data_IF_498893905188
#
_entry.id   IF_498893905188
#
_cell.length_a   1.000
_cell.length_b   1.000
_cell.length_c   1.000
_cell.angle_alpha   90.00
_cell.angle_beta   90.00
_cell.angle_gamma   90.00
#
_symmetry.space_group_name_H-M   'P 1'
#
loop_
_entity.id
_entity.type
_entity.pdbx_description
1 polymer ?
#
# COMPACT_ATOMS: atom_id res chain seq x y z
N UNK A 1 14.87 -21.35 9.76
CA UNK A 1 14.23 -20.51 9.78
C UNK A 1 14.99 -19.52 8.40
N UNK A 2 14.37 -18.75 7.41
CA UNK A 2 15.85 -18.05 6.41
C UNK A 2 15.80 -16.87 6.97
N UNK A 3 16.55 -15.79 6.89
CA UNK A 3 16.45 -14.57 7.21
C UNK A 3 16.73 -14.08 5.67
N UNK A 4 15.52 -12.89 6.27
CA UNK A 4 15.01 -11.90 5.05
C UNK A 4 16.50 -11.70 4.20
N UNK A 5 16.73 -11.55 3.36
CA UNK A 5 17.37 -10.61 2.58
C UNK A 5 17.11 -9.65 2.09
N UNK A 6 15.81 -9.26 2.30
CA UNK A 6 14.95 -7.84 1.34
C UNK A 6 15.15 -6.59 2.50
N UNK A 7 15.43 -5.82 2.23
CA UNK A 7 14.87 -4.86 3.32
C UNK A 7 13.85 -4.12 2.62
N UNK A 8 12.76 -3.02 3.06
CA UNK A 8 11.40 -2.74 2.61
C UNK A 8 11.60 -2.05 1.23
N UNK A 9 12.21 -1.23 1.09
CA UNK A 9 12.52 -0.30 0.50
C UNK A 9 12.69 -1.10 -1.24
N UNK A 10 13.78 -2.27 -1.14
CA UNK A 10 13.55 -2.95 -2.50
C UNK A 10 11.90 -2.80 -3.02
N UNK A 11 10.62 -3.64 -2.12
CA UNK A 11 9.87 -3.93 -2.48
C UNK A 11 9.09 -2.30 -2.81
N UNK A 12 9.22 -1.15 -1.86
CA UNK A 12 9.29 0.15 -2.84
C UNK A 12 9.55 0.03 -3.97
N UNK A 13 10.70 0.00 -4.63
CA UNK A 13 11.59 -0.24 -5.79
C UNK A 13 10.55 -1.11 -6.72
N UNK A 14 10.65 -2.06 -6.42
CA UNK A 14 9.23 -2.48 -7.10
C UNK A 14 8.48 -2.72 -7.42
N UNK A 15 7.84 -2.14 -6.82
CA UNK A 15 6.56 -0.94 -7.03
C UNK A 15 6.22 -0.15 -8.09
N UNK A 16 7.80 0.83 -7.51
CA UNK A 16 7.62 2.38 -8.30
C UNK A 16 8.54 2.31 -9.12
N UNK A 17 9.93 1.71 -9.45
CA UNK A 17 11.24 2.33 -10.29
C UNK A 17 11.41 1.02 -10.84
N UNK A 18 11.30 0.67 -12.21
CA UNK A 18 10.38 1.23 -13.04
C UNK A 18 8.71 1.15 -12.66
N UNK A 19 8.37 0.59 -12.03
CA UNK A 19 6.86 -0.36 -11.22
C UNK A 19 6.60 -1.43 -12.23
N UNK A 20 5.68 -2.10 -12.30
CA UNK A 20 5.17 -3.01 -12.64
C UNK A 20 5.09 -3.26 -13.77
N UNK A 21 5.88 -4.79 -14.08
CA UNK A 21 6.19 -4.61 -15.30
C UNK A 21 4.16 -5.50 -16.26
N UNK A 22 3.41 -4.68 -17.18
CA UNK A 22 2.16 -5.21 -17.94
C UNK A 22 2.76 -5.25 -19.66
N UNK A 23 1.96 -5.56 -20.38
CA UNK A 23 1.99 -5.95 -21.63
C UNK A 23 2.01 -4.52 -22.36
N UNK A 24 1.84 -3.54 -21.44
CA UNK A 24 2.11 -1.88 -22.28
C UNK A 24 3.83 -1.49 -21.74
N UNK A 25 4.56 -2.27 -21.15
CA UNK A 25 5.23 -1.39 -19.99
C UNK A 25 4.99 -1.46 -18.55
N UNK A 26 6.14 -0.77 -18.20
CA UNK A 26 6.36 -0.47 -16.62
C UNK A 26 5.21 0.38 -16.07
N UNK A 27 4.34 0.27 -14.94
CA UNK A 27 3.10 0.41 -14.44
C UNK A 27 3.37 1.25 -12.89
N UNK A 28 3.35 2.50 -12.83
CA UNK A 28 4.09 2.65 -11.02
C UNK A 28 2.74 2.81 -10.26
N UNK A 29 2.97 1.74 -9.30
CA UNK A 29 1.66 1.72 -8.14
C UNK A 29 1.55 2.92 -7.02
N UNK A 30 1.78 4.09 -7.45
CA UNK A 30 2.40 5.71 -6.20
C UNK A 30 0.91 6.21 -6.27
N UNK A 31 0.07 5.13 -5.79
CA UNK A 31 -0.92 6.16 -5.47
C UNK A 31 -1.52 5.29 -3.78
N UNK A 32 -1.92 6.16 -2.77
CA UNK A 32 -2.46 5.43 -1.73
C UNK A 32 -4.44 5.30 -2.02
N UNK A 33 -4.82 4.16 -1.51
CA UNK A 33 -6.09 3.65 -1.82
C UNK A 33 -6.25 3.03 -0.51
N UNK A 34 -7.02 3.35 0.17
CA UNK A 34 -7.50 2.49 1.30
C UNK A 34 -9.18 2.03 1.45
N UNK A 35 -9.96 1.13 1.63
CA UNK A 35 -10.85 1.22 2.04
C UNK A 35 -12.13 1.76 2.98
N UNK A 36 -11.36 2.44 4.12
CA UNK A 36 -11.69 3.05 4.72
C UNK A 36 -11.97 4.74 4.43
N UNK A 37 -12.99 5.35 4.27
CA UNK A 37 -13.46 6.43 3.39
C UNK A 37 -12.41 7.60 3.85
N UNK A 38 -12.33 7.78 5.65
CA UNK A 38 -11.64 8.77 6.22
C UNK A 38 -10.07 9.35 5.84
N UNK A 39 -9.57 7.43 5.24
CA UNK A 39 -8.30 7.32 5.29
C UNK A 39 -8.05 7.15 3.42
N UNK A 40 -8.38 8.25 2.57
CA UNK A 40 -8.24 8.47 1.37
C UNK A 40 -9.45 7.74 0.07
N UNK A 41 -9.92 6.63 0.66
CA UNK A 41 -10.99 6.11 -0.01
C UNK A 41 -10.83 5.13 -1.30
N UNK A 42 -11.60 4.55 -1.59
CA UNK A 42 -11.58 3.66 -2.48
C UNK A 42 -13.08 3.91 -3.43
N UNK A 43 -13.46 5.04 -3.53
CA UNK A 43 -14.57 6.05 -4.26
C UNK A 43 -14.20 5.32 -5.81
N UNK A 44 -13.47 5.66 -6.35
CA UNK A 44 -13.17 5.70 -8.07
C UNK A 44 -13.48 3.89 -8.43
N UNK A 45 -12.53 3.06 -7.79
CA UNK A 45 -12.85 1.80 -7.52
C UNK A 45 -13.83 1.22 -7.22
N UNK A 46 -14.79 1.62 -6.40
CA UNK A 46 -15.74 1.37 -6.41
C UNK A 46 -17.13 0.89 -7.15
N UNK A 47 -17.12 2.51 -8.10
CA UNK A 47 -18.12 2.41 -8.98
C UNK A 47 -17.57 1.51 -10.42
N UNK A 48 -16.00 1.56 -10.21
CA UNK A 48 -15.19 0.51 -11.35
C UNK A 48 -15.69 -0.58 -11.67
N UNK A 49 -15.16 -1.07 -10.10
CA UNK A 49 -15.39 -2.77 -9.87
C UNK A 49 -16.34 -3.87 -10.38
N UNK A 50 -17.87 -3.66 -9.03
CA UNK A 50 -18.76 -4.05 -9.25
C UNK A 50 -19.22 -4.80 -10.34
N UNK A 51 -19.44 -4.21 -11.44
CA UNK A 51 -19.89 -4.74 -12.56
C UNK A 51 -18.21 -5.17 -13.30
N UNK A 52 -17.44 -4.94 -13.33
CA UNK A 52 -16.52 -5.23 -14.27
C UNK A 52 -15.53 -6.63 -14.06
N UNK A 53 -15.48 -7.10 -12.38
CA UNK A 53 -15.50 -8.64 -12.31
C UNK A 53 -16.08 -9.62 -12.81
N UNK A 54 -16.96 -9.26 -13.69
CA UNK A 54 -17.57 -10.23 -14.51
C UNK A 54 -17.87 -9.90 -15.74
N UNK A 55 -16.97 -8.90 -16.25
CA UNK A 55 -16.74 -8.76 -17.90
C UNK A 55 -16.32 -10.54 -18.13
N UNK A 56 -16.84 -10.90 -19.66
CA UNK A 56 -16.26 -11.70 -20.01
C UNK A 56 -15.60 -11.24 -21.09
N UNK A 57 -14.36 -12.21 -21.45
CA UNK A 57 -13.49 -11.51 -23.05
C UNK A 57 -14.39 -12.34 -23.73
N UNK A 58 -13.93 -12.45 -24.96
CA UNK A 58 -14.04 -13.13 -26.66
C UNK A 58 -14.29 -14.69 -26.46
N UNK A 59 -13.12 -14.99 -25.45
CA UNK A 59 -13.78 -16.52 -25.15
C UNK A 59 -14.83 -16.77 -23.60
N UNK A 60 -15.72 -15.95 -23.59
CA UNK A 60 -16.80 -15.91 -22.14
C UNK A 60 -16.03 -16.16 -20.93
N UNK A 61 -14.80 -15.95 -21.09
CA UNK A 61 -14.32 -16.07 -19.57
C UNK A 61 -13.97 -14.86 -19.17
N UNK A 62 -14.50 -15.03 -17.59
CA UNK A 62 -14.49 -13.64 -16.87
C UNK A 62 -13.19 -12.95 -16.44
N UNK A 63 -13.29 -11.76 -15.71
CA UNK A 63 -12.01 -11.39 -14.40
C UNK A 63 -11.78 -12.00 -13.76
N UNK A 64 -12.82 -12.51 -13.05
CA UNK A 64 -12.94 -12.95 -11.88
C UNK A 64 -12.26 -14.51 -12.39
N UNK A 65 -12.52 -15.28 -13.17
CA UNK A 65 -11.46 -16.55 -13.70
C UNK A 65 -9.85 -16.33 -13.74
N UNK A 66 -9.70 -15.07 -14.23
CA UNK A 66 -8.36 -15.05 -15.09
C UNK A 66 -7.82 -14.62 -13.41
N UNK A 67 -8.38 -13.78 -13.10
CA UNK A 67 -7.18 -13.28 -11.87
C UNK A 67 -7.38 -13.96 -10.52
N UNK A 68 -9.02 -14.23 -10.29
CA UNK A 68 -9.55 -14.80 -8.70
C UNK A 68 -9.75 -13.75 -7.89
N UNK A 69 -11.47 -13.99 -7.61
CA UNK A 69 -12.24 -13.17 -6.73
C UNK A 69 -11.50 -12.68 -5.85
N UNK A 70 -11.21 -13.18 -4.84
CA UNK A 70 -10.32 -13.21 -3.25
C UNK A 70 -9.30 -11.65 -3.90
N UNK A 71 -8.54 -12.32 -4.86
CA UNK A 71 -7.32 -11.46 -4.90
C UNK A 71 -7.96 -10.15 -5.63
N UNK A 72 -8.96 -9.92 -6.38
CA UNK A 72 -9.97 -8.51 -7.11
C UNK A 72 -10.21 -7.86 -5.71
N UNK A 73 -10.99 -8.53 -4.92
CA UNK A 73 -11.48 -8.01 -3.86
C UNK A 73 -10.25 -7.24 -2.89
N UNK A 74 -8.83 -7.71 -3.17
CA UNK A 74 -8.42 -7.56 -1.93
C UNK A 74 -7.61 -5.94 -3.12
N UNK A 75 -7.37 -5.86 -4.23
CA UNK A 75 -6.76 -5.49 -4.80
C UNK A 75 -7.56 -3.73 -4.93
N UNK A 76 -8.96 -4.04 -4.36
CA UNK A 76 -9.93 -2.58 -4.76
C UNK A 76 -10.01 -2.13 -2.85
N UNK A 77 -9.07 -2.44 -2.10
CA UNK A 77 -9.05 -1.89 -0.68
C UNK A 77 -7.92 -1.46 -0.55
N UNK A 78 -6.80 -1.48 -1.55
CA UNK A 78 -5.58 -1.30 -1.72
C UNK A 78 -4.69 -2.49 -0.81
N UNK A 79 -5.16 -3.64 -0.35
CA UNK A 79 -4.47 -4.85 -0.05
C UNK A 79 -3.99 -6.14 -1.05
N UNK A 80 -4.89 -6.03 -2.20
CA UNK A 80 -4.03 -6.58 -3.38
C UNK A 80 -2.58 -7.03 -3.91
N UNK A 81 -2.22 -8.24 -3.91
CA UNK A 81 -0.52 -8.39 -4.59
C UNK A 81 -0.37 -7.69 -5.69
N UNK A 82 0.85 -7.38 -6.01
CA UNK A 82 1.48 -7.62 -7.29
C UNK A 82 0.90 -7.91 -8.46
N UNK A 83 0.83 -9.32 -8.39
CA UNK A 83 0.64 -10.34 -9.61
C UNK A 83 -0.98 -9.94 -9.61
N UNK A 84 -1.50 -9.41 -8.84
CA UNK A 84 -3.12 -9.21 -8.73
C UNK A 84 -3.33 -7.85 -10.02
N UNK A 85 -2.40 -7.11 -9.63
CA UNK A 85 -2.33 -5.61 -10.38
C UNK A 85 -2.06 -5.95 -11.69
N UNK A 86 -1.09 -6.85 -12.09
CA UNK A 86 -0.40 -6.89 -13.82
C UNK A 86 -1.92 -7.58 -14.15
N UNK A 87 -2.35 -8.87 -13.34
CA UNK A 87 -3.20 -9.14 -14.42
C UNK A 87 -4.75 -8.51 -14.47
N UNK A 88 -4.77 -7.77 -13.83
CA UNK A 88 -6.28 -7.09 -14.11
C UNK A 88 -6.00 -5.80 -15.22
N UNK A 89 -4.69 -5.15 -15.36
CA UNK A 89 -4.19 -4.42 -16.06
C UNK A 89 -4.00 -5.01 -17.50
N UNK A 90 -3.13 -6.53 -17.34
CA UNK A 90 -2.94 -7.05 -18.75
C UNK A 90 -4.41 -7.22 -19.30
N UNK A 91 -5.48 -7.53 -18.53
CA UNK A 91 -6.74 -7.97 -19.40
C UNK A 91 -7.61 -7.25 -19.54
N UNK A 92 -7.30 -5.41 -18.40
CA UNK A 92 -7.86 -4.64 -19.78
C UNK A 92 -7.37 -3.85 -20.75
N UNK A 93 -6.20 -4.70 -21.20
CA UNK A 93 -5.41 -3.87 -22.33
C UNK A 93 -5.55 -5.00 -23.37
N UNK A 94 -5.79 -6.42 -22.75
CA UNK A 94 -6.17 -7.47 -24.09
C UNK A 94 -7.92 -7.07 -24.40
N UNK A 95 -8.65 -6.40 -23.83
CA UNK A 95 -9.80 -6.37 -23.91
C UNK A 95 -10.65 -4.55 -23.97
N UNK A 96 -9.51 -3.77 -24.53
CA UNK A 96 -9.74 -2.59 -24.54
C UNK A 96 -11.40 -1.98 -25.14
N UNK A 97 -11.90 -2.31 -25.62
CA UNK A 97 -12.99 -2.30 -26.70
C UNK A 97 -14.16 -2.89 -25.73
N UNK A 98 -14.20 -3.32 -24.90
CA UNK A 98 -15.07 -3.91 -23.72
C UNK A 98 -15.51 -2.82 -22.65
N UNK A 99 -14.03 -1.59 -22.57
CA UNK A 99 -14.36 -0.58 -21.17
C UNK A 99 -15.38 0.30 -21.85
N UNK A 100 -15.70 0.67 -23.38
CA UNK A 100 -16.69 1.49 -23.40
C UNK A 100 -18.09 1.14 -22.99
N UNK A 101 -18.00 -0.06 -22.69
CA UNK A 101 -19.59 -0.05 -21.68
C UNK A 101 -19.60 0.27 -20.25
N UNK A 102 -18.24 0.40 -19.66
CA UNK A 102 -18.03 0.65 -18.35
C UNK A 102 -17.88 2.59 -18.27
N UNK A 103 -19.11 2.89 -17.70
CA UNK A 103 -19.67 4.44 -17.34
C UNK A 103 -18.57 4.33 -15.82
N UNK A 104 -17.90 5.00 -15.26
CA UNK A 104 -17.20 5.47 -14.02
C UNK A 104 -16.92 6.55 -13.62
N UNK A 105 -17.15 6.66 -12.48
CA UNK A 105 -16.90 8.43 -11.96
C UNK A 105 -15.58 8.37 -10.81
N UNK A 106 -14.72 9.24 -11.40
CA UNK A 106 -13.48 9.51 -10.66
C UNK A 106 -13.50 10.17 -9.49
N UNK A 107 -13.61 10.17 -8.29
CA UNK A 107 -14.16 10.82 -7.25
C UNK A 107 -12.90 11.78 -6.53
N UNK A 108 -13.13 12.69 -6.28
CA UNK A 108 -12.03 12.79 -5.20
C UNK A 108 -12.20 12.52 -3.71
N UNK A 109 -10.72 12.86 -3.31
CA UNK A 109 -10.97 12.86 -1.60
C UNK A 109 -12.16 12.59 -0.72
N UNK A 110 -12.70 11.50 -0.42
CA UNK A 110 -14.24 11.87 0.51
C UNK A 110 -13.75 12.50 1.53
N UNK A 111 -14.84 13.44 1.94
CA UNK A 111 -15.13 14.70 3.21
C UNK A 111 -15.19 13.70 4.58
N UNK A 112 -14.84 13.93 5.39
CA UNK A 112 -15.10 13.82 6.99
C UNK A 112 -16.40 12.65 7.05
N UNK A 113 -17.33 13.69 6.57
CA UNK A 113 -18.89 13.03 6.65
C UNK A 113 -19.30 11.80 5.34
N UNK A 114 -18.51 11.83 4.65
CA UNK A 114 -18.47 10.83 3.48
C UNK A 114 -18.67 10.92 2.18
N UNK A 115 -19.11 12.17 1.99
CA UNK A 115 -19.29 12.86 0.83
C UNK A 115 -18.09 13.40 -0.09
N UNK A 116 -18.43 13.50 -1.09
CA UNK A 116 -17.23 12.94 -2.10
C UNK A 116 -17.74 14.24 -3.32
N UNK A 117 -16.81 14.67 -4.01
CA UNK A 117 -17.13 15.66 -5.51
C UNK A 117 -16.35 14.31 -6.30
N UNK A 118 -17.42 13.96 -7.03
CA UNK A 118 -17.37 13.60 -8.57
C UNK A 118 -16.77 14.48 -9.62
N UNK A 119 -14.99 14.69 -9.65
CA UNK A 119 -14.49 15.11 -10.86
C UNK A 119 -14.35 15.35 -11.92
N UNK A 120 -14.88 13.74 -12.58
CA UNK A 120 -15.45 13.67 -13.87
C UNK A 120 -16.14 12.23 -13.96
N UNK A 121 -16.87 12.11 -14.72
CA UNK A 121 -17.80 10.69 -15.18
C UNK A 121 -17.99 10.73 -16.45
N UNK A 122 -17.48 9.27 -16.64
CA UNK A 122 -17.51 8.58 -18.32
C UNK A 122 -16.97 7.33 -18.68
N UNK A 123 -16.94 7.24 -19.86
CA UNK A 123 -16.41 5.70 -20.27
C UNK A 123 -15.13 5.40 -20.02
N UNK A 124 -14.78 4.36 -19.61
CA UNK A 124 -13.14 4.38 -19.17
C UNK A 124 -11.91 4.39 -20.38
N UNK A 125 -12.88 3.68 -21.75
CA UNK A 125 -12.00 4.26 -23.28
C UNK A 125 -12.03 5.00 -23.65
N UNK A 126 -13.07 5.66 -23.05
CA UNK A 126 -13.19 7.42 -24.25
C UNK A 126 -12.13 8.07 -22.90
N UNK A 127 -11.93 8.08 -21.44
CA UNK A 127 -11.41 8.48 -20.66
C UNK A 127 -9.68 8.39 -20.98
N UNK A 128 -9.69 6.89 -21.22
CA UNK A 128 -8.13 6.71 -20.86
C UNK A 128 -7.77 6.26 -22.38
N UNK A 129 -7.92 5.24 -22.27
CA UNK A 129 -7.58 4.43 -23.45
C UNK A 129 -7.48 5.52 -25.31
N UNK A 130 -8.49 6.44 -25.35
CA UNK A 130 -8.82 6.95 -26.32
C UNK A 130 -7.70 8.01 -26.56
N UNK A 131 -7.22 8.56 -25.35
CA UNK A 131 -6.82 10.13 -25.31
C UNK A 131 -5.11 10.19 -25.02
N UNK A 132 -4.67 8.73 -24.50
CA UNK A 132 -3.40 8.55 -24.29
C UNK A 132 -2.87 7.16 -24.71
N UNK A 133 -1.70 6.80 -24.54
CA UNK A 133 -1.14 5.62 -24.65
C UNK A 133 -1.36 4.57 -24.02
N UNK A 134 -1.72 3.45 -23.95
CA UNK A 134 -1.75 2.17 -23.12
C UNK A 134 -1.12 2.62 -21.61
N UNK A 135 0.11 2.49 -21.84
CA UNK A 135 0.80 3.05 -20.69
C UNK A 135 0.12 4.28 -19.62
N UNK A 136 0.12 4.92 -20.55
CA UNK A 136 -0.46 6.55 -19.86
C UNK A 136 -1.89 5.96 -19.31
N UNK A 137 -2.71 5.36 -19.78
CA UNK A 137 -3.78 5.22 -19.64
C UNK A 137 -3.83 4.29 -18.22
N UNK A 138 -3.26 3.61 -18.34
CA UNK A 138 -2.90 2.54 -16.95
C UNK A 138 -2.85 3.35 -15.55
N UNK A 139 -1.73 4.33 -16.06
CA UNK A 139 -1.06 5.51 -15.08
C UNK A 139 -2.09 6.63 -14.59
N UNK A 140 -2.43 6.86 -15.28
CA UNK A 140 -3.46 7.71 -14.88
C UNK A 140 -4.82 7.25 -14.25
N UNK A 141 -4.98 6.10 -14.40
CA UNK A 141 -6.20 5.66 -13.56
C UNK A 141 -5.66 5.22 -12.37
N UNK A 142 -4.62 4.87 -12.34
CA UNK A 142 -3.71 4.79 -10.98
C UNK A 142 -3.48 6.16 -10.08
N UNK A 143 -3.70 7.47 -10.98
CA UNK A 143 -3.89 8.92 -10.00
C UNK A 143 -4.76 9.27 -9.52
N UNK A 144 -5.66 8.49 -10.63
CA UNK A 144 -7.18 8.86 -10.21
C UNK A 144 -8.27 7.75 -9.71
N UNK A 145 -7.08 7.12 -8.40
CA UNK A 145 -7.46 6.03 -7.15
C UNK A 145 -8.26 5.22 -7.88
N UNK A 146 -8.18 4.59 -8.83
CA UNK A 146 -9.16 3.11 -9.52
C UNK A 146 -8.03 1.79 -8.72
N UNK A 147 -6.85 2.26 -8.35
CA UNK A 147 -5.48 1.36 -8.20
C UNK A 147 -4.55 1.87 -6.77
N UNK A 148 -4.32 1.25 -5.79
CA UNK A 148 -3.44 1.47 -5.10
C UNK A 148 -2.90 0.72 -4.12
N UNK A 149 -2.46 1.10 -2.97
CA UNK A 149 -1.92 0.02 -1.95
C UNK A 149 -2.36 0.97 -0.57
N UNK A 150 -2.67 0.51 0.13
CA UNK A 150 -2.91 1.00 1.53
C UNK A 150 -1.79 0.43 2.66
N UNK A 151 -1.40 1.21 4.31
CA UNK A 151 -0.20 0.68 4.85
C UNK A 151 0.08 -0.85 4.94
N UNK A 152 -1.82 -1.48 5.19
CA UNK A 152 -1.62 -3.02 5.76
C UNK A 152 -1.57 -3.77 4.66
N UNK A 153 -1.99 -3.44 3.21
CA UNK A 153 -1.58 -4.24 1.91
C UNK A 153 0.13 -4.11 1.91
N UNK A 154 0.66 -2.81 2.02
CA UNK A 154 2.08 -2.95 1.91
C UNK A 154 2.76 -3.39 2.46
N UNK A 155 2.41 -3.53 3.99
CA UNK A 155 3.23 -4.82 5.02
C UNK A 155 2.60 -6.04 4.93
N UNK A 156 1.69 -6.53 4.29
CA UNK A 156 1.30 -7.74 4.15
C UNK A 156 1.90 -8.40 2.76
N UNK A 157 2.00 -7.64 1.82
CA UNK A 157 2.51 -7.84 0.18
C UNK A 157 4.25 -8.02 0.22
N UNK A 158 5.03 -6.98 1.15
CA UNK A 158 6.14 -6.80 1.48
C UNK A 158 6.47 -8.45 2.14
N UNK A 159 5.73 -8.87 3.10
CA UNK A 159 5.99 -10.74 3.77
C UNK A 159 5.76 -11.31 2.80
N UNK A 160 4.73 -10.95 1.38
CA UNK A 160 4.51 -12.02 0.88
C UNK A 160 5.63 -12.29 -0.30
N UNK A 161 6.32 -11.04 -0.57
CA UNK A 161 7.36 -10.39 -1.26
C UNK A 161 8.45 -11.57 -0.45
N UNK A 162 9.01 -11.39 0.85
CA UNK A 162 9.98 -12.20 1.21
C UNK A 162 10.08 -13.50 1.11
N UNK A 163 8.97 -14.21 1.01
CA UNK A 163 8.49 -15.29 1.30
C UNK A 163 7.90 -15.78 3.14
N UNK A 164 8.26 -14.29 4.03
CA UNK A 164 7.63 -14.91 4.96
C UNK A 164 5.93 -14.96 5.01
N UNK A 165 5.33 -14.92 3.70
CA UNK A 165 3.59 -15.26 4.17
C UNK A 165 3.36 -15.50 2.94
N UNK A 166 2.77 -16.83 2.80
CA UNK A 166 2.26 -17.59 1.68
C UNK A 166 0.71 -16.60 0.81
N UNK A 167 0.39 -16.39 1.85
CA UNK A 167 -0.99 -15.12 1.15
C UNK A 167 -0.93 -13.78 2.41
N UNK A 168 -2.57 -13.23 1.94
CA UNK A 168 -3.10 -11.73 2.55
C UNK A 168 -3.68 -12.51 3.70
N UNK A 169 -2.92 -12.37 5.14
CA UNK A 169 -3.99 -12.98 6.38
C UNK A 169 -5.11 -11.41 7.25
N UNK A 170 -4.52 -10.15 6.32
CA UNK A 170 -5.57 -9.53 7.21
C UNK A 170 -5.50 -8.77 8.67
N UNK A 171 -4.98 -8.35 8.57
CA UNK A 171 -4.48 -7.42 10.57
C UNK A 171 -4.61 -6.26 10.21
N UNK A 172 -4.92 -5.40 11.25
CA UNK A 172 -5.79 -4.15 11.70
C UNK A 172 -4.22 -4.02 12.40
N UNK A 173 -3.87 -2.46 11.87
CA UNK A 173 -2.36 -1.93 12.94
C UNK A 173 -2.16 -2.40 13.91
N UNK A 174 -3.63 -2.01 14.74
CA UNK A 174 -3.61 -1.86 16.00
C UNK A 174 -3.39 -3.42 16.86
N UNK A 175 -3.41 -4.42 16.41
CA UNK A 175 -3.67 -5.60 16.32
C UNK A 175 -2.40 -6.23 16.06
N UNK A 176 -1.23 -5.76 15.66
CA UNK A 176 0.04 -6.16 14.87
C UNK A 176 0.85 -7.05 16.23
N UNK A 177 0.40 -5.91 16.66
CA UNK A 177 1.85 -6.09 18.18
C UNK A 177 1.29 -8.04 18.65
N UNK A 178 -0.09 -7.82 18.26
CA UNK A 178 -0.44 -9.46 18.85
C UNK A 178 -0.72 -10.44 18.03
N UNK A 179 -0.62 -10.42 16.84
CA UNK A 179 -0.62 -11.46 15.05
C UNK A 179 0.63 -11.14 14.59
N UNK A 180 1.20 -10.54 14.80
CA UNK A 180 2.28 -10.17 13.31
C UNK A 180 3.78 -10.09 14.14
N UNK A 181 4.22 -9.20 15.01
CA UNK A 181 5.58 -8.97 15.57
C UNK A 181 4.88 -8.82 17.37
N UNK A 182 5.50 -9.91 17.57
CA UNK A 182 5.40 -10.05 19.05
C UNK A 182 6.31 -9.75 20.48
N UNK A 183 7.67 -9.40 19.78
CA UNK A 183 8.37 -8.73 20.75
C UNK A 183 8.28 -6.94 20.47
N UNK A 184 8.11 -6.59 21.84
CA UNK A 184 8.27 -4.95 22.18
C UNK A 184 9.74 -4.53 22.27
N UNK A 185 9.67 -3.19 21.28
CA UNK A 185 11.01 -2.44 21.84
C UNK A 185 10.37 -1.34 22.51
N UNK A 186 11.08 -1.34 23.74
CA UNK A 186 11.37 -0.24 24.98
C UNK A 186 12.26 0.93 24.78
N UNK A 187 13.58 0.30 24.18
CA UNK A 187 14.66 1.60 23.65
C UNK A 187 15.03 1.43 22.62
N UNK A 188 14.91 3.05 22.50
CA UNK A 188 15.41 3.46 21.19
C UNK A 188 16.69 2.94 20.40
N UNK A 189 17.75 2.12 21.04
CA UNK A 189 18.66 1.78 20.51
C UNK A 189 18.53 0.52 20.49
N UNK A 190 17.91 -0.50 20.53
CA UNK A 190 17.36 -1.53 20.39
C UNK A 190 16.27 -1.84 19.16
N UNK A 191 15.85 -0.87 18.63
CA UNK A 191 15.05 -0.68 16.92
C UNK A 191 16.59 -1.17 16.11
N UNK A 192 16.28 -2.07 14.94
CA UNK A 192 16.85 -1.93 14.00
C UNK A 192 15.90 -2.46 12.50
N UNK A 193 17.12 -2.82 11.42
CA UNK A 193 15.51 -3.20 9.83
C UNK A 193 14.58 -4.20 10.51
N UNK A 194 13.57 -3.89 9.91
CA UNK A 194 12.60 -4.59 9.67
C UNK A 194 11.52 -4.77 10.79
N UNK A 195 12.01 -3.64 12.01
CA UNK A 195 11.08 -3.75 13.38
C UNK A 195 9.62 -3.12 12.84
N UNK A 196 8.23 -3.16 12.86
CA UNK A 196 7.17 -2.47 12.78
C UNK A 196 6.74 -0.96 13.61
N UNK A 197 6.75 -0.63 12.78
CA UNK A 197 6.11 1.01 13.43
C UNK A 197 4.50 1.07 13.16
N UNK A 198 3.92 0.88 14.75
CA UNK A 198 3.02 0.96 14.70
C UNK A 198 1.81 2.16 15.88
N UNK A 199 1.08 2.80 14.46
CA UNK A 199 -0.04 3.53 15.16
C UNK A 199 -1.66 3.08 15.34
N UNK A 200 -2.57 3.31 15.71
CA UNK A 200 -4.03 3.40 16.10
C UNK A 200 -4.28 3.45 14.76
N UNK A 201 -4.15 2.92 13.66
CA UNK A 201 -4.84 3.24 12.34
C UNK A 201 -3.84 3.06 11.19
N UNK A 202 -2.39 2.73 11.43
CA UNK A 202 -1.57 2.98 10.56
C UNK A 202 0.01 2.17 10.96
N UNK A 203 0.48 1.84 10.05
CA UNK A 203 1.78 0.56 10.25
C UNK A 203 2.39 1.11 8.84
N UNK A 204 4.01 0.72 9.54
CA UNK A 204 4.94 1.09 8.91
C UNK A 204 6.15 0.15 9.20
N UNK A 205 7.46 0.27 8.58
CA UNK A 205 8.74 -0.67 8.71
C UNK A 205 9.56 -0.15 8.36
N UNK A 206 10.85 -0.26 9.82
CA UNK A 206 12.03 0.16 9.75
C UNK A 206 12.80 -0.10 8.31
N UNK A 207 13.28 0.53 7.64
CA UNK A 207 14.19 0.09 6.40
C UNK A 207 15.84 0.01 6.65
N UNK A 208 16.33 0.86 7.67
CA UNK A 208 17.47 1.42 8.24
C UNK A 208 17.91 1.81 9.08
N UNK A 209 18.76 1.45 9.90
CA UNK A 209 18.66 1.98 10.97
C UNK A 209 20.52 2.68 10.99
N UNK A 210 20.79 3.88 11.11
CA UNK A 210 22.06 4.49 10.58
C UNK A 210 22.79 5.07 11.83
N UNK A 211 22.56 5.87 12.83
CA UNK A 211 23.09 5.66 13.82
C UNK A 211 22.51 6.68 15.27
N UNK A 212 23.00 6.37 16.43
CA UNK A 212 22.37 7.15 17.33
C UNK A 212 22.82 8.88 17.80
N UNK A 213 21.52 9.63 17.74
CA UNK A 213 21.63 10.43 17.74
C UNK A 213 22.09 11.51 19.01
N UNK A 214 21.33 10.65 20.28
CA UNK A 214 21.70 10.60 21.35
C UNK A 214 20.68 9.76 22.65
N UNK A 215 20.70 9.71 23.59
CA UNK A 215 20.30 8.53 24.66
C UNK A 215 18.37 8.26 24.16
N UNK A 216 17.95 9.24 23.42
CA UNK A 216 16.69 9.13 23.09
C UNK A 216 16.40 8.74 22.22
N UNK A 217 17.32 9.28 20.94
CA UNK A 217 17.08 9.70 19.74
C UNK A 217 17.76 8.80 18.82
N UNK A 218 17.32 8.33 17.48
CA UNK A 218 18.36 7.56 16.67
C UNK A 218 17.61 7.67 15.08
N UNK A 219 18.72 8.11 14.05
CA UNK A 219 18.15 8.02 12.85
C UNK A 219 18.18 6.48 11.89
N UNK A 220 17.10 6.48 11.75
CA UNK A 220 16.27 5.13 10.84
C UNK A 220 15.65 5.87 9.33
N UNK A 221 16.04 4.67 8.35
CA UNK A 221 14.58 5.03 7.48
C UNK A 221 13.73 4.15 7.49
N UNK A 222 12.70 4.60 7.05
CA UNK A 222 11.17 3.84 6.89
C UNK A 222 10.59 3.86 5.46
N UNK A 223 9.58 2.54 5.39
CA UNK A 223 8.95 2.25 4.37
C UNK A 223 7.32 2.26 4.86
N UNK A 224 6.24 2.82 3.91
CA UNK A 224 4.90 2.60 3.83
C UNK A 224 4.08 2.97 2.99
N UNK A 225 3.45 2.86 3.10
CA UNK A 225 2.25 3.00 1.97
C UNK A 225 0.80 4.62 2.82
N UNK A 226 1.26 5.79 2.33
CA UNK A 226 0.27 6.69 2.95
C UNK A 226 0.18 8.13 1.52
N UNK A 227 -0.61 8.72 1.67
CA UNK A 227 -0.73 9.93 1.10
C UNK A 227 -0.04 9.89 0.21
N UNK A 228 0.48 8.97 -1.11
CA UNK A 228 1.16 8.91 -2.23
C UNK A 228 1.24 6.97 -2.64
N UNK A 229 1.25 6.72 -2.05
CA UNK A 229 1.10 5.28 -1.93
C UNK A 229 2.14 4.62 -1.11
N UNK A 230 2.91 3.64 -1.55
CA UNK A 230 4.31 2.90 -1.48
C UNK A 230 5.09 4.24 -1.55
N UNK A 231 5.81 4.39 -0.62
CA UNK A 231 7.30 5.23 -0.14
C UNK A 231 8.08 4.81 0.62
N UNK A 232 9.38 5.65 0.76
CA UNK A 232 10.47 5.63 1.88
C UNK A 232 10.75 6.83 2.33
N UNK A 233 10.69 7.28 3.60
CA UNK A 233 11.38 8.49 4.20
C UNK A 233 12.43 8.04 4.81
N UNK A 234 13.78 8.90 4.95
CA UNK A 234 15.01 8.83 4.70
C UNK A 234 14.96 9.55 5.76
N UNK A 235 15.98 9.77 6.29
CA UNK A 235 17.13 10.52 7.83
C UNK A 235 15.87 10.65 8.90
N UNK A 236 14.52 9.71 8.81
CA UNK A 236 13.72 9.96 10.12
C UNK A 236 14.75 10.14 11.20
N UNK A 237 14.61 11.06 12.11
CA UNK A 237 14.93 11.18 13.42
C UNK A 237 13.35 10.49 14.31
N UNK A 238 13.93 9.29 14.72
CA UNK A 238 12.79 8.81 15.95
C UNK A 238 13.19 8.97 17.17
N UNK A 239 12.14 9.20 17.78
CA UNK A 239 12.46 10.05 19.44
C UNK A 239 11.82 9.27 20.35
N UNK A 240 12.53 8.16 21.40
CA UNK A 240 11.89 7.85 22.32
C UNK A 240 11.01 8.58 22.86
N UNK A 241 9.91 8.31 23.89
CA UNK A 241 9.06 9.09 24.77
C UNK A 241 9.31 9.20 26.17
N UNK A 242 8.27 9.44 27.28
CA UNK A 242 8.11 8.63 28.31
C UNK A 242 6.67 8.07 28.57
N UNK A 243 6.05 8.17 27.18
CA UNK A 243 4.67 7.69 27.39
C UNK A 243 4.41 6.08 26.99
N UNK A 244 3.53 5.43 27.04
CA UNK A 244 3.23 4.08 27.19
C UNK A 244 1.83 4.00 26.53
N UNK A 245 2.45 2.97 25.05
CA UNK A 245 0.91 3.28 23.87
C UNK A 245 0.22 2.06 23.82
N UNK A 246 0.15 1.50 22.41
CA UNK A 246 -0.46 0.33 22.45
C UNK A 246 0.03 -0.95 23.33
N UNK A 247 -1.04 -1.55 23.86
CA UNK A 247 -0.46 -2.82 24.37
C UNK A 247 0.52 -2.38 25.56
N UNK A 248 0.84 -1.52 25.76
CA UNK A 248 1.89 -1.24 26.91
C UNK A 248 3.47 -1.08 26.91
N UNK A 249 3.38 -0.82 25.13
CA UNK A 249 4.68 -0.71 24.41
C UNK A 249 5.30 0.58 24.55
N UNK A 250 6.65 1.20 24.86
CA UNK A 250 7.22 2.33 24.69
C UNK A 250 6.81 3.11 23.63
N UNK A 251 6.28 4.25 24.10
CA UNK A 251 5.73 5.45 22.91
C UNK A 251 6.96 6.11 22.25
N UNK A 252 7.16 6.13 20.85
CA UNK A 252 8.36 7.00 20.17
C UNK A 252 7.63 7.82 19.46
N UNK A 253 8.06 9.27 18.86
CA UNK A 253 7.65 9.87 18.02
C UNK A 253 8.84 10.13 17.16
N UNK A 254 8.17 10.85 16.11
CA UNK A 254 9.18 11.09 14.54
C UNK A 254 8.51 13.09 14.46
N UNK A 255 10.49 13.18 14.82
CA UNK A 255 10.69 14.64 14.73
C UNK A 255 10.87 15.50 13.04
N UNK A 256 11.21 14.39 12.75
CA UNK A 256 11.81 14.73 11.02
C UNK A 256 11.67 13.42 9.92
N UNK A 257 12.11 13.76 8.86
CA UNK A 257 12.59 12.97 7.81
C UNK A 257 11.89 13.57 6.04
N UNK A 258 12.83 12.97 5.06
CA UNK A 258 12.62 12.87 3.64
C UNK A 258 12.06 12.23 2.76
N UNK A 259 11.01 13.05 2.15
CA UNK A 259 10.28 13.65 2.16
C UNK A 259 9.65 13.50 3.56
N UNK A 260 8.86 14.30 4.63
CA UNK A 260 8.77 14.13 5.81
C UNK A 260 7.36 13.20 5.60
N UNK A 261 7.20 11.86 7.03
CA UNK A 261 6.91 11.30 6.73
C UNK A 261 4.97 11.66 7.26
N UNK A 262 4.06 11.58 6.55
CA UNK A 262 3.10 11.68 6.33
C UNK A 262 1.87 11.71 7.59
N UNK A 263 2.21 10.44 8.57
CA UNK A 263 1.84 9.91 9.36
C UNK A 263 2.63 10.52 10.36
N UNK A 264 1.42 11.57 11.32
CA UNK A 264 1.89 11.71 12.95
C UNK A 264 1.23 11.15 13.70
N UNK A 265 2.16 11.24 15.44
CA UNK A 265 1.42 11.29 16.26
C UNK A 265 2.40 9.93 17.34
N UNK A 266 2.03 9.64 18.16
CA UNK A 266 2.77 8.62 18.97
C UNK A 266 2.67 7.26 17.94
N UNK A 267 3.70 6.59 18.68
CA UNK A 267 3.42 4.92 17.51
C UNK A 267 4.43 4.18 18.59
N UNK A 268 3.78 2.49 18.57
CA UNK A 268 4.90 1.85 19.16
C UNK A 268 5.74 0.88 18.14
N UNK A 269 6.77 0.47 18.57
CA UNK A 269 7.53 -0.45 17.72
C UNK A 269 7.15 -2.29 18.36
N UNK A 270 7.54 -2.31 17.27
CA UNK A 270 7.62 -4.13 17.71
C UNK A 270 8.49 -5.19 16.61
N UNK A 271 8.91 -6.07 17.08
CA UNK A 271 9.67 -6.89 16.26
C UNK A 271 8.72 -8.32 16.13
N UNK A 272 9.25 -8.27 15.14
CA UNK A 272 8.41 -10.38 14.32
C UNK A 272 9.32 -11.51 15.13
N UNK A 273 9.49 -12.01 15.96
CA UNK A 273 10.40 -13.50 16.06
C UNK A 273 10.73 -14.07 14.53
N UNK A 274 11.97 -14.35 14.34
CA UNK A 274 12.76 -14.97 13.47
C UNK A 274 12.79 -14.19 12.28
N UNK A 275 12.56 -12.65 12.47
CA UNK A 275 12.31 -12.28 10.91
C UNK A 275 14.23 -11.09 11.52
N UNK A 276 14.94 -11.16 10.62
CA UNK A 276 16.49 -10.68 10.94
C UNK A 276 16.90 -10.28 9.64
N UNK A 277 17.49 -9.37 9.85
CA UNK A 277 18.56 -8.27 8.50
C UNK A 277 19.99 -8.51 9.58
#
# INVERSE_FOLDING_TARGET
>A
MAESFFLPYHYVDHLTSPGLQTSAGPVKLSQYLCKDRGNGGNDSATSFYKNFRWIKDASGINLNQHVGGKAIDLALKGQGNDKAFVKIWNFMLKNKELMDKYKVDVCGRAKKDGSKDVEQTGKIKKMYFDKMSDRAALQQMVQDRFFGMDCIGFIANFLIYTGEWDKYYGVSPKNYPKHVAKINIDDVHEVKPLDFMVWNGHVAIVDWVWNKIDEKSVRIDMCQSSSGGPQCNEWVTLKQTGGKGINGGMEFTILGGTPSPPVRGNLTIWRREGFWF
#
